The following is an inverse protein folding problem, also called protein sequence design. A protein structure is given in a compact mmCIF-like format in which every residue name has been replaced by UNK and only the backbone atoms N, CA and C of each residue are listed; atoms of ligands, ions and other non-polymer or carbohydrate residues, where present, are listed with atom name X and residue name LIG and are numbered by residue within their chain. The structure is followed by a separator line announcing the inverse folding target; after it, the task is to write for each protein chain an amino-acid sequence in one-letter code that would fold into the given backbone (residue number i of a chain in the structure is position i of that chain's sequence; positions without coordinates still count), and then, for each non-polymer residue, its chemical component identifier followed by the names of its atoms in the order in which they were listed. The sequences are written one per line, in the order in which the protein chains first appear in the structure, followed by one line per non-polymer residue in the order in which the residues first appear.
data_IF_972983113271
#
_entry.id   IF_972983113271
#
_cell.length_a   1.000
_cell.length_b   1.000
_cell.length_c   1.000
_cell.angle_alpha   90.00
_cell.angle_beta   90.00
_cell.angle_gamma   90.00
#
_symmetry.space_group_name_H-M   'P 1'
#
loop_
_entity.id
_entity.type
_entity.pdbx_description
1 polymer ?
#
# COMPACT_ATOMS: atom_id res chain seq x y z
N UNK A 1 -27.56 27.86 6.02
CA UNK A 1 -26.87 27.10 5.08
C UNK A 1 -27.00 25.77 6.17
N UNK A 2 -27.58 24.87 5.34
CA UNK A 2 -28.06 23.47 6.39
C UNK A 2 -26.80 22.38 6.52
N UNK A 3 -26.46 21.96 8.20
CA UNK A 3 -25.40 21.07 8.15
C UNK A 3 -26.22 19.87 7.71
N UNK A 4 -25.72 19.33 6.62
CA UNK A 4 -26.08 17.91 5.80
C UNK A 4 -25.47 16.87 6.79
N UNK A 5 -25.81 16.96 8.01
CA UNK A 5 -25.97 15.74 9.04
C UNK A 5 -26.87 14.22 8.33
N UNK A 6 -26.79 13.87 7.55
CA UNK A 6 -26.86 12.58 7.73
C UNK A 6 -26.99 12.08 5.58
N UNK A 7 -25.83 12.24 5.55
CA UNK A 7 -25.37 11.57 4.00
C UNK A 7 -24.56 10.07 4.08
N UNK A 8 -24.96 9.22 3.98
CA UNK A 8 -24.72 8.02 4.32
C UNK A 8 -23.57 8.15 3.71
N UNK A 9 -22.50 7.54 4.07
CA UNK A 9 -21.21 7.39 3.49
C UNK A 9 -21.13 6.23 2.67
N UNK A 10 -20.77 6.39 1.53
CA UNK A 10 -20.40 5.04 0.46
C UNK A 10 -19.45 4.08 0.96
N UNK A 11 -19.09 3.13 0.52
CA UNK A 11 -18.66 2.10 1.41
C UNK A 11 -16.67 2.49 1.10
N UNK A 12 -16.30 2.92 -0.33
CA UNK A 12 -14.92 3.29 -0.16
C UNK A 12 -14.67 4.57 1.39
N UNK A 13 -15.44 5.46 1.55
CA UNK A 13 -15.38 6.27 2.22
C UNK A 13 -16.01 5.73 3.90
N UNK A 14 -16.71 4.73 4.39
CA UNK A 14 -16.38 3.96 5.29
C UNK A 14 -14.90 3.04 5.50
N UNK A 15 -14.54 2.88 4.42
CA UNK A 15 -13.36 1.47 4.82
C UNK A 15 -11.85 2.84 4.70
N UNK A 16 -12.34 4.08 4.62
CA UNK A 16 -10.74 4.44 4.40
C UNK A 16 -10.91 5.64 5.88
N UNK A 17 -12.37 5.93 5.91
CA UNK A 17 -13.12 6.50 7.67
C UNK A 17 -12.19 5.42 8.76
N UNK A 18 -12.28 3.97 8.35
CA UNK A 18 -11.99 2.78 9.56
C UNK A 18 -10.30 2.89 9.37
N UNK A 19 -9.94 3.39 8.38
CA UNK A 19 -8.27 3.62 9.02
C UNK A 19 -7.59 4.38 9.04
N UNK A 20 -8.44 5.76 9.32
CA UNK A 20 -7.48 7.01 9.32
C UNK A 20 -6.83 6.81 11.02
N UNK A 21 -5.38 7.03 10.89
CA UNK A 21 -4.36 7.08 11.63
C UNK A 21 -4.32 8.29 12.02
N UNK A 22 -3.95 9.44 11.28
CA UNK A 22 -3.83 10.50 11.32
C UNK A 22 -4.48 11.99 10.44
N UNK A 23 -4.61 12.80 10.71
CA UNK A 23 -5.64 13.74 10.22
C UNK A 23 -7.56 13.47 10.17
N UNK A 24 -8.23 14.43 9.65
CA UNK A 24 -9.36 14.46 9.84
C UNK A 24 -9.84 14.20 7.98
N UNK A 25 -11.51 13.28 7.67
CA UNK A 25 -11.82 12.97 6.93
C UNK A 25 -12.55 14.35 6.31
N UNK A 26 -11.47 15.33 5.51
CA UNK A 26 -11.99 16.71 4.96
C UNK A 26 -11.59 16.36 3.50
N UNK A 27 -12.44 17.14 2.30
CA UNK A 27 -12.27 16.86 1.20
C UNK A 27 -10.84 17.83 0.58
N UNK A 28 -9.70 17.24 0.24
CA UNK A 28 -8.49 18.34 0.23
C UNK A 28 -7.23 18.51 0.83
N UNK A 29 -7.72 17.44 2.03
CA UNK A 29 -6.59 17.58 2.54
C UNK A 29 -5.93 16.58 2.85
N UNK A 30 -4.34 15.94 3.56
CA UNK A 30 -4.19 15.48 3.59
C UNK A 30 -3.97 14.30 5.08
N UNK A 31 -4.68 12.80 4.97
CA UNK A 31 -4.43 12.03 5.66
C UNK A 31 -3.74 10.59 5.91
N UNK A 32 -2.98 10.63 7.55
CA UNK A 32 -2.31 9.33 7.29
C UNK A 32 -3.32 7.65 7.57
N UNK A 33 -3.12 7.09 6.68
CA UNK A 33 -3.68 5.94 7.09
C UNK A 33 -2.88 4.85 7.42
N UNK A 34 -3.47 3.43 8.05
CA UNK A 34 -3.11 2.20 8.41
C UNK A 34 -2.98 1.28 6.94
N UNK A 35 -2.07 1.07 6.27
CA UNK A 35 -1.78 0.45 5.25
C UNK A 35 -1.73 -1.56 6.05
N UNK A 36 -2.84 -2.20 6.02
CA UNK A 36 -3.17 -3.36 6.68
C UNK A 36 -2.51 -4.41 5.93
N UNK A 37 -2.12 -4.27 4.40
CA UNK A 37 -1.65 -4.86 3.65
C UNK A 37 -0.61 -4.67 2.49
N UNK A 38 0.49 -4.61 2.33
CA UNK A 38 1.49 -4.46 0.78
C UNK A 38 1.49 -5.66 -0.14
N UNK A 39 1.17 -5.65 -1.43
CA UNK A 39 1.31 -6.51 -2.01
C UNK A 39 1.98 -5.38 -3.38
N UNK A 40 3.37 -6.87 -3.64
CA UNK A 40 3.94 -6.47 -4.77
C UNK A 40 4.09 -7.64 -5.63
N UNK A 41 4.52 -7.35 -6.92
CA UNK A 41 4.73 -8.18 -8.07
C UNK A 41 6.37 -8.27 -8.49
N UNK A 42 6.93 -9.28 -8.63
CA UNK A 42 8.10 -9.69 -9.06
C UNK A 42 8.89 -8.65 -10.12
N UNK A 43 8.40 -8.16 -11.26
CA UNK A 43 8.51 -6.45 -11.98
C UNK A 43 8.75 -5.48 -11.22
N UNK A 44 7.79 -4.82 -10.01
CA UNK A 44 7.94 -3.80 -9.74
C UNK A 44 8.43 -3.76 -7.98
N UNK A 45 8.47 -5.26 -7.27
CA UNK A 45 9.16 -5.53 -6.24
C UNK A 45 10.64 -5.12 -5.90
N UNK A 46 11.71 -5.35 -6.73
CA UNK A 46 12.64 -5.41 -6.58
C UNK A 46 12.98 -3.87 -6.12
N UNK A 47 12.50 -2.96 -7.06
CA UNK A 47 13.05 -1.71 -6.74
C UNK A 47 12.24 -1.20 -5.14
N UNK A 48 11.25 -1.76 -4.75
CA UNK A 48 10.21 -1.25 -3.30
C UNK A 48 10.84 -1.67 -2.46
N UNK A 49 11.66 -2.86 -2.60
CA UNK A 49 12.75 -3.66 -1.32
C UNK A 49 13.82 -3.05 -1.06
N UNK A 50 14.78 -2.41 -2.61
CA UNK A 50 15.95 -2.06 -2.66
C UNK A 50 15.66 -0.46 -1.30
N UNK A 51 14.64 0.22 -1.77
CA UNK A 51 14.49 1.62 -1.17
C UNK A 51 13.95 0.98 0.46
N UNK A 52 13.22 0.09 0.43
CA UNK A 52 12.92 -0.23 1.77
C UNK A 52 14.05 -0.44 2.62
N UNK A 53 14.99 -1.48 2.55
CA UNK A 53 16.11 -1.68 2.76
C UNK A 53 17.49 -0.68 2.99
N UNK A 54 17.24 0.38 1.56
CA UNK A 54 17.77 1.52 1.70
C UNK A 54 17.21 2.94 3.13
N UNK A 55 15.86 2.67 3.92
CA UNK A 55 15.63 2.89 5.44
C UNK A 55 16.07 2.45 6.38
N UNK A 56 16.53 1.12 6.54
CA UNK A 56 17.40 1.03 7.35
C UNK A 56 16.09 0.35 8.52
N UNK A 57 15.09 -0.21 8.22
CA UNK A 57 14.33 -0.51 8.54
C UNK A 57 14.08 -1.89 8.58
N UNK A 58 13.74 -2.67 9.92
CA UNK A 58 14.28 -3.91 10.41
C UNK A 58 13.15 -5.03 9.35
N UNK A 59 12.16 -4.96 9.32
CA UNK A 59 11.02 -5.51 8.94
C UNK A 59 9.46 -4.28 8.80
N UNK A 60 8.74 -5.06 7.57
CA UNK A 60 7.41 -4.02 7.03
C UNK A 60 6.78 -3.96 8.67
N UNK A 61 5.92 -3.01 8.62
CA UNK A 61 5.13 -2.94 9.64
C UNK A 61 3.57 -3.02 9.33
N UNK A 62 3.26 -3.50 8.26
CA UNK A 62 1.62 -4.31 7.53
C UNK A 62 1.65 -5.79 8.57
N UNK A 63 0.50 -5.39 9.01
CA UNK A 63 -0.18 -6.96 9.27
C UNK A 63 0.30 -8.08 8.19
N UNK A 64 0.31 -7.82 6.70
CA UNK A 64 0.60 -9.04 5.62
C UNK A 64 1.38 -8.24 4.54
N UNK A 65 2.71 -8.89 4.14
CA UNK A 65 2.86 -8.64 3.02
C UNK A 65 3.56 -9.30 2.22
N UNK A 66 2.96 -9.43 0.92
CA UNK A 66 3.29 -11.04 0.29
C UNK A 66 3.31 -10.29 -1.42
N UNK A 67 4.73 -11.16 -1.84
CA UNK A 67 5.23 -11.16 -3.17
C UNK A 67 4.93 -12.04 -3.79
N UNK A 68 4.30 -11.61 -5.12
CA UNK A 68 3.88 -12.44 -6.00
C UNK A 68 4.99 -12.47 -7.07
N UNK A 69 5.22 -13.95 -7.28
CA UNK A 69 6.39 -14.56 -8.63
C UNK A 69 5.62 -15.20 -9.31
N UNK A 70 4.94 -14.07 -10.77
CA UNK A 70 4.53 -14.91 -11.54
C UNK A 70 4.95 -14.12 -12.72
N UNK A 71 5.26 -12.99 -12.69
CA UNK A 71 5.87 -12.43 -14.63
C UNK A 71 6.91 -12.34 -14.80
N UNK A 72 8.12 -13.87 -14.02
CA UNK A 72 9.48 -14.31 -14.17
C UNK A 72 9.45 -15.87 -14.71
N UNK A 73 8.12 -16.28 -14.22
CA UNK A 73 8.21 -17.49 -14.23
C UNK A 73 9.06 -19.16 -15.41
N UNK A 74 9.31 -17.86 -16.73
CA UNK A 74 9.86 -18.58 -17.55
C UNK A 74 11.45 -17.78 -17.68
N UNK A 75 12.05 -17.52 -16.94
CA UNK A 75 13.51 -16.79 -16.51
C UNK A 75 14.16 -17.98 -18.56
N UNK A 76 14.31 -17.22 -19.41
CA UNK A 76 14.97 -17.48 -20.56
C UNK A 76 16.28 -16.81 -21.10
N UNK A 77 16.31 -15.93 -19.83
CA UNK A 77 17.19 -15.03 -20.54
C UNK A 77 18.38 -14.72 -18.69
N UNK A 78 19.62 -14.38 -19.36
CA UNK A 78 20.38 -14.29 -17.92
C UNK A 78 20.16 -12.80 -16.91
N UNK A 79 19.66 -12.09 -17.70
CA UNK A 79 19.00 -10.69 -16.49
C UNK A 79 18.35 -11.24 -15.26
N UNK A 80 17.34 -11.84 -15.38
CA UNK A 80 16.68 -12.61 -14.20
C UNK A 80 17.60 -13.91 -13.50
N UNK A 81 19.18 -14.13 -13.46
CA UNK A 81 19.11 -14.94 -12.89
C UNK A 81 20.41 -13.97 -11.55
N UNK A 82 20.18 -12.73 -12.01
CA UNK A 82 21.13 -11.53 -11.06
C UNK A 82 19.98 -10.78 -10.08
N UNK A 83 18.95 -10.94 -10.66
CA UNK A 83 17.82 -10.18 -9.87
C UNK A 83 16.58 -10.76 -9.21
#
# INVERSE_FOLDING_TARGET
MGNNENKSLTLTEKIIKSHIVDGEMIKGTEIGLKIDQTLTQDATGTMAYLQFEAMGIDRVKTERSLAYIDHNTLQSGFENADD
#
